data_IF_790177012505
#
_entry.id   IF_790177012505
#
_cell.length_a   1.000
_cell.length_b   1.000
_cell.length_c   1.000
_cell.angle_alpha   90.00
_cell.angle_beta   90.00
_cell.angle_gamma   90.00
#
_symmetry.space_group_name_H-M   'P 1'
#
loop_
_entity.id
_entity.type
_entity.pdbx_description
1 polymer ?
#
# COMPACT_ATOMS: atom_id res chain seq x y z
N UNK A 1 13.60 15.38 7.80
CA UNK A 1 13.78 14.07 7.31
C UNK A 1 13.54 13.45 8.15
N UNK A 2 12.21 12.55 7.82
CA UNK A 2 10.98 11.73 8.35
C UNK A 2 11.55 10.31 7.57
N UNK A 3 12.41 9.40 8.27
CA UNK A 3 12.80 7.87 7.74
C UNK A 3 11.01 7.39 7.82
N UNK A 4 10.91 7.17 6.63
CA UNK A 4 9.51 5.90 6.60
C UNK A 4 9.80 4.70 7.55
N UNK A 5 8.56 4.75 8.22
CA UNK A 5 8.50 3.82 9.27
C UNK A 5 7.25 2.50 8.49
N UNK A 6 7.25 1.35 9.43
CA UNK A 6 6.44 0.57 8.44
C UNK A 6 5.30 0.79 9.27
N UNK A 7 5.05 1.06 10.48
CA UNK A 7 3.85 1.54 10.72
C UNK A 7 3.70 3.21 10.98
N UNK A 8 3.15 4.25 10.11
CA UNK A 8 2.88 5.53 10.60
C UNK A 8 1.26 5.56 10.71
N UNK A 9 1.03 6.26 11.97
CA UNK A 9 0.32 6.28 12.83
C UNK A 9 -0.84 7.31 11.86
N UNK A 10 -0.26 8.26 11.58
CA UNK A 10 -1.14 9.57 10.73
C UNK A 10 -1.56 8.97 9.37
N UNK A 11 -0.72 8.07 8.48
CA UNK A 11 -1.18 7.76 7.14
C UNK A 11 -2.16 6.97 7.54
N UNK A 12 -1.98 6.13 8.16
CA UNK A 12 -3.02 5.16 8.38
C UNK A 12 -4.42 5.85 8.48
N UNK A 13 -4.47 7.00 9.66
CA UNK A 13 -5.86 7.58 9.73
C UNK A 13 -6.55 8.42 8.62
N UNK A 14 -5.48 9.09 7.65
CA UNK A 14 -5.49 9.85 6.39
C UNK A 14 -5.21 9.42 5.55
N UNK A 15 -5.18 8.60 4.74
CA UNK A 15 -4.95 7.92 3.81
C UNK A 15 -6.31 7.48 3.11
N UNK A 16 -6.82 8.61 1.93
CA UNK A 16 -7.70 8.38 1.30
C UNK A 16 -8.41 6.63 0.54
N UNK A 17 -7.02 5.94 0.21
CA UNK A 17 -7.08 4.78 0.20
C UNK A 17 -7.42 3.84 1.20
N UNK A 18 -8.87 3.00 0.82
CA UNK A 18 -8.97 2.41 1.70
C UNK A 18 -8.47 0.67 1.59
N UNK A 19 -8.34 0.39 0.25
CA UNK A 19 -7.29 -0.35 -0.15
C UNK A 19 -5.22 -0.16 0.48
N UNK A 20 -5.31 0.74 0.11
CA UNK A 20 -3.75 0.82 1.10
C UNK A 20 -3.75 0.72 2.46
N UNK A 21 -4.95 0.87 3.11
CA UNK A 21 -5.53 1.20 4.60
C UNK A 21 -5.13 -0.72 4.86
N UNK A 22 -5.79 -1.34 4.06
CA UNK A 22 -6.25 -2.82 4.11
C UNK A 22 -4.54 -3.47 4.05
N UNK A 23 -3.91 -3.01 3.13
CA UNK A 23 -2.94 -3.68 2.50
C UNK A 23 -1.71 -3.57 3.83
N UNK A 24 -1.67 -2.32 4.10
CA UNK A 24 -0.91 -2.00 5.33
C UNK A 24 -1.27 -2.27 6.84
N UNK A 25 -2.57 -2.87 7.22
CA UNK A 25 -3.22 -3.90 8.09
C UNK A 25 -2.19 -5.34 8.04
N UNK A 26 -2.47 -5.82 6.61
CA UNK A 26 -2.60 -7.15 6.24
C UNK A 26 -0.58 -7.11 6.41
N UNK A 27 -0.33 -6.76 5.82
CA UNK A 27 1.45 -6.51 5.79
C UNK A 27 2.13 -6.25 7.44
N UNK A 28 1.31 -5.72 8.76
CA UNK A 28 1.50 -5.61 9.76
C UNK A 28 1.42 -7.16 10.36
N UNK A 29 0.25 -7.80 9.87
CA UNK A 29 -0.70 -8.55 11.10
C UNK A 29 0.59 -9.88 10.11
N UNK A 30 1.14 -10.14 9.22
CA UNK A 30 2.29 -10.76 8.71
C UNK A 30 3.46 -10.65 9.13
N UNK A 31 4.25 -9.33 9.54
CA UNK A 31 4.92 -9.16 10.43
C UNK A 31 4.34 -9.42 12.25
N UNK A 32 3.84 -9.30 12.17
CA UNK A 32 3.33 -9.59 13.92
C UNK A 32 3.17 -11.16 14.28
N UNK A 33 2.92 -12.08 13.07
CA UNK A 33 2.92 -13.67 12.95
C UNK A 33 4.15 -14.48 12.84
N UNK A 34 4.91 -13.71 12.36
CA UNK A 34 6.51 -14.11 11.78
C UNK A 34 7.09 -13.96 13.05
N UNK A 35 7.00 -12.83 13.68
CA UNK A 35 7.95 -12.21 15.55
C UNK A 35 7.21 -13.41 16.45
N UNK A 36 5.67 -14.32 15.88
CA UNK A 36 5.16 -15.10 17.04
C UNK A 36 4.43 -14.54 17.61
N UNK A 37 4.28 -13.41 17.55
CA UNK A 37 2.75 -12.23 18.06
C UNK A 37 1.11 -13.02 17.56
N UNK A 38 0.93 -13.83 17.37
CA UNK A 38 0.00 -14.27 16.79
C UNK A 38 -1.50 -14.21 17.11
N UNK A 39 -1.94 -13.69 18.29
CA UNK A 39 -3.18 -13.17 18.87
C UNK A 39 -2.62 -11.67 18.33
N UNK A 40 -1.68 -10.76 18.24
CA UNK A 40 -2.24 -9.52 17.61
C UNK A 40 -2.40 -9.83 16.11
N UNK A 41 -2.22 -10.68 15.43
CA UNK A 41 -2.68 -10.56 13.67
C UNK A 41 -3.91 -11.11 13.98
N UNK A 42 -3.91 -12.44 14.24
CA UNK A 42 -5.71 -12.21 14.63
C UNK A 42 -6.51 -11.30 14.84
N UNK A 43 -6.47 -10.53 15.96
CA UNK A 43 -6.93 -8.96 16.14
C UNK A 43 -6.75 -8.15 15.02
N UNK A 44 -5.67 -7.93 14.21
CA UNK A 44 -5.64 -6.93 12.74
C UNK A 44 -6.70 -7.69 12.10
N UNK A 45 -6.35 -9.38 11.64
CA UNK A 45 -7.57 -10.06 10.77
C UNK A 45 -8.81 -10.14 10.76
N UNK A 46 -9.02 -10.01 12.52
CA UNK A 46 -10.28 -9.65 12.97
C UNK A 46 -10.87 -8.63 12.57
N UNK A 47 -10.49 -7.19 12.71
CA UNK A 47 -10.77 -6.17 12.12
C UNK A 47 -10.68 -5.79 10.78
N UNK A 48 -10.07 -6.76 9.88
CA UNK A 48 -10.25 -6.37 8.81
C UNK A 48 -11.36 -6.92 8.08
N UNK A 49 -11.49 -8.69 8.58
CA UNK A 49 -12.96 -9.20 7.93
C UNK A 49 -14.00 -8.75 8.47
N UNK A 50 -14.09 -7.47 9.58
CA UNK A 50 -15.26 -7.36 9.74
C UNK A 50 -15.37 -6.17 8.89
N UNK A 51 -14.31 -5.39 8.26
CA UNK A 51 -14.63 -4.49 7.07
C UNK A 51 -14.76 -4.75 5.68
N UNK A 52 -14.18 -6.25 5.50
CA UNK A 52 -14.47 -6.62 4.11
C UNK A 52 -14.43 -8.42 4.20
N UNK A 53 -15.14 -9.29 4.15
CA UNK A 53 -15.27 -10.73 4.15
C UNK A 53 -15.67 -11.36 2.94
N UNK A 54 -14.89 -10.70 1.63
CA UNK A 54 -14.60 -10.66 0.16
C UNK A 54 -14.17 -11.90 0.42
N UNK A 55 -14.27 -13.15 -0.67
CA UNK A 55 -12.74 -13.94 -1.37
C UNK A 55 -11.47 -13.02 -1.58
N UNK A 56 -11.76 -12.27 -2.24
CA UNK A 56 -10.33 -11.71 -2.23
C UNK A 56 -9.73 -11.34 -0.83
N UNK A 57 -10.22 -10.60 -0.05
CA UNK A 57 -9.40 -10.27 1.15
C UNK A 57 -9.68 -11.37 1.95
N UNK A 58 -10.25 -12.63 2.01
CA UNK A 58 -9.74 -14.16 2.11
C UNK A 58 -8.49 -14.56 1.81
N UNK A 59 -8.42 -14.40 0.14
CA UNK A 59 -6.96 -14.98 -0.30
C UNK A 59 -6.57 -14.12 -0.31
N UNK A 60 -6.05 -12.62 0.09
CA UNK A 60 -5.40 -11.87 0.56
C UNK A 60 -4.47 -12.44 2.11
N UNK A 61 -5.43 -13.06 2.91
CA UNK A 61 -4.81 -13.33 4.05
C UNK A 61 -4.46 -14.99 4.40
N UNK A 62 -5.03 -15.64 2.67
CA UNK A 62 -4.91 -17.08 3.33
C UNK A 62 -3.95 -18.13 3.73
N UNK A 63 -2.58 -17.40 3.56
CA UNK A 63 -0.98 -17.66 4.23
C UNK A 63 -0.93 -17.46 5.74
N UNK A 64 -1.74 -16.56 6.45
CA UNK A 64 -1.59 -16.29 7.88
C UNK A 64 -2.79 -17.75 8.73
N UNK A 65 -3.52 -18.04 7.77
CA UNK A 65 -4.05 -19.35 8.06
C UNK A 65 -3.36 -20.50 9.06
N UNK A 66 -2.19 -20.76 8.42
CA UNK A 66 -1.13 -21.44 8.60
C UNK A 66 -0.64 -21.31 10.46
N UNK A 67 -0.50 -19.65 10.85
CA UNK A 67 -0.15 -19.32 11.95
C UNK A 67 -1.25 -19.49 12.86
N UNK A 68 -2.58 -19.24 12.40
CA UNK A 68 -3.62 -19.19 13.17
C UNK A 68 -4.17 -21.10 13.37
N UNK A 69 -3.93 -21.89 12.65
CA UNK A 69 -3.85 -22.85 12.90
C UNK A 69 -2.83 -23.68 13.52
N UNK A 70 -1.76 -23.49 13.29
CA UNK A 70 -0.45 -23.78 14.35
C UNK A 70 -0.83 -23.48 15.69
N UNK A 71 -1.40 -22.53 16.15
CA UNK A 71 -1.64 -21.78 17.49
C UNK A 71 -3.22 -22.18 18.27
N UNK A 72 -3.52 -22.95 17.42
CA UNK A 72 -5.53 -22.97 17.35
C UNK A 72 -5.88 -21.77 17.40
N UNK A 73 -5.46 -20.36 16.85
CA UNK A 73 -6.32 -19.25 17.54
C UNK A 73 -7.00 -18.53 16.44
N UNK A 74 -7.71 -18.99 16.07
CA UNK A 74 -8.38 -18.44 14.73
C UNK A 74 -9.36 -17.08 15.01
N UNK A 75 -9.89 -15.89 14.51
CA UNK A 75 -10.57 -15.55 13.79
C UNK A 75 -12.52 -15.97 14.24
N UNK A 76 -13.15 -15.09 14.61
CA UNK A 76 -14.45 -15.95 14.32
C UNK A 76 -14.96 -15.57 13.08
N UNK A 77 -14.61 -15.01 12.29
CA UNK A 77 -15.08 -14.51 11.17
C UNK A 77 -14.31 -15.65 10.57
N UNK A 78 -13.33 -16.20 9.88
CA UNK A 78 -13.03 -17.45 9.25
C UNK A 78 -14.18 -18.58 9.75
N UNK A 79 -14.16 -18.99 8.46
CA UNK A 79 -15.61 -20.17 8.49
C UNK A 79 -14.88 -21.40 9.31
N UNK A 80 -15.80 -22.50 10.09
CA UNK A 80 -15.31 -23.55 10.19
C UNK A 80 -14.48 -24.67 9.06
N UNK A 81 -15.32 -24.22 7.58
CA UNK A 81 -14.81 -25.40 7.00
C UNK A 81 -13.20 -24.78 5.97
N UNK A 82 -12.73 -23.44 6.71
CA UNK A 82 -11.64 -22.97 6.11
C UNK A 82 -10.70 -23.35 6.72
N UNK A 83 -11.07 -23.88 8.18
CA UNK A 83 -10.07 -24.32 9.28
C UNK A 83 -10.12 -25.33 9.37
N UNK A 84 -10.60 -26.34 8.33
CA UNK A 84 -10.13 -27.87 8.27
C UNK A 84 -9.05 -27.85 7.66
N UNK A 85 -7.76 -29.11 7.71
CA UNK A 85 -6.89 -29.37 7.37
C UNK A 85 -7.38 -29.72 5.95
N UNK A 86 -8.16 -29.65 5.01
CA UNK A 86 -8.39 -29.99 3.53
C UNK A 86 -8.16 -28.68 2.85
N UNK A 87 -8.90 -27.55 3.84
CA UNK A 87 -8.71 -26.21 3.36
C UNK A 87 -7.05 -25.16 2.83
N UNK A 88 -6.70 -25.58 4.24
CA UNK A 88 -4.66 -25.70 4.23
C UNK A 88 -4.03 -25.99 3.57
N UNK A 89 -4.50 -27.85 2.82
CA UNK A 89 -3.79 -28.43 1.86
C UNK A 89 -4.28 -27.51 0.20
N UNK A 90 -5.36 -27.53 0.26
CA UNK A 90 -5.74 -26.23 -0.71
C UNK A 90 -4.69 -25.32 -1.01
N UNK A 91 -4.42 -24.55 0.26
CA UNK A 91 -3.53 -23.41 0.11
C UNK A 91 -2.79 -23.53 -0.37
N UNK A 92 -2.04 -25.24 0.38
CA UNK A 92 -0.83 -25.63 0.33
C UNK A 92 -0.39 -26.36 -1.30
N UNK A 93 -1.08 -26.30 -2.01
CA UNK A 93 -0.94 -26.83 -3.35
C UNK A 93 -1.06 -25.58 -4.62
N UNK A 94 -0.94 -24.71 -4.21
CA UNK A 94 -0.65 -22.89 -4.64
C UNK A 94 0.64 -22.31 -3.72
N UNK A 95 0.65 -22.83 -3.19
CA UNK A 95 2.24 -22.22 -2.67
C UNK A 95 2.84 -22.34 -3.99
N UNK A 96 3.51 -21.07 -3.87
CA UNK A 96 4.84 -20.60 -4.92
C UNK A 96 5.88 -21.60 -5.09
N UNK A 97 6.10 -22.01 -6.52
CA UNK A 97 7.58 -22.72 -6.45
C UNK A 97 7.47 -24.21 -6.02
N UNK A 98 6.53 -24.81 -5.09
CA UNK A 98 6.44 -26.15 -4.76
C UNK A 98 6.03 -26.80 -6.13
N UNK A 99 6.81 -27.38 -7.31
CA UNK A 99 6.36 -28.62 -7.98
C UNK A 99 5.55 -29.69 -7.74
N UNK A 100 4.30 -30.55 -8.27
CA UNK A 100 3.38 -31.25 -7.58
C UNK A 100 4.37 -32.81 -7.70
N UNK A 101 5.71 -32.67 -8.08
CA UNK A 101 6.57 -34.02 -7.84
C UNK A 101 7.18 -34.28 -6.75
N UNK A 102 7.51 -33.51 -5.63
CA UNK A 102 8.14 -33.17 -4.80
C UNK A 102 7.96 -33.86 -3.38
N UNK A 103 6.13 -34.24 -3.41
CA UNK A 103 5.75 -34.89 -2.17
C UNK A 103 5.84 -36.76 -2.64
N UNK A 104 6.85 -37.23 -2.62
CA UNK A 104 7.10 -38.72 -2.50
C UNK A 104 8.27 -39.27 -2.57
N UNK A 105 9.41 -38.49 -2.74
CA UNK A 105 11.12 -38.92 -2.54
C UNK A 105 11.40 -39.42 -1.22
N UNK A 106 11.88 -40.52 -0.72
CA UNK A 106 13.29 -40.59 0.17
C UNK A 106 14.44 -39.46 0.38
N UNK A 107 14.17 -38.76 1.30
CA UNK A 107 14.61 -37.56 2.07
C UNK A 107 16.24 -38.19 1.71
N UNK A 108 17.28 -37.63 0.87
CA UNK A 108 18.37 -38.30 -0.05
C UNK A 108 19.65 -36.67 0.15
N UNK A 109 20.93 -37.13 -0.55
CA UNK A 109 21.82 -36.20 -1.02
C UNK A 109 21.17 -34.70 -1.57
N UNK A 110 20.03 -35.04 -2.64
CA UNK A 110 19.67 -34.04 -3.00
C UNK A 110 18.83 -33.27 -2.34
N UNK A 111 18.19 -32.99 -1.18
CA UNK A 111 18.16 -31.98 -0.54
C UNK A 111 19.18 -31.28 0.91
N UNK A 112 19.74 -32.12 1.01
CA UNK A 112 21.36 -31.05 1.22
C UNK A 112 22.17 -30.49 0.05
N UNK A 113 22.17 -30.58 -0.88
CA UNK A 113 22.43 -29.92 -1.96
C UNK A 113 21.31 -28.79 -2.62
N UNK A 114 20.11 -29.10 -2.21
CA UNK A 114 19.00 -27.99 -2.66
C UNK A 114 19.43 -26.75 -1.16
N UNK A 115 19.30 -27.23 -0.05
CA UNK A 115 19.08 -26.71 0.95
C UNK A 115 20.91 -25.98 0.40
N UNK A 116 22.01 -26.79 0.64
CA UNK A 116 23.07 -25.80 0.24
C UNK A 116 23.13 -24.60 -0.54
N UNK A 117 22.48 -25.14 -1.97
CA UNK A 117 22.37 -23.78 -2.59
C UNK A 117 21.44 -22.91 -2.39
N UNK A 118 20.82 -22.96 -2.06
CA UNK A 118 19.41 -22.25 -1.48
C UNK A 118 20.28 -21.27 -0.44
N UNK A 119 21.02 -21.71 0.47
CA UNK A 119 21.55 -20.97 1.24
C UNK A 119 22.85 -20.05 0.33
N UNK A 120 23.19 -20.32 -0.56
CA UNK A 120 24.57 -19.76 -1.00
C UNK A 120 24.84 -19.78 -2.88
N UNK A 121 23.56 -19.71 -3.13
CA UNK A 121 23.52 -19.56 -4.30
C UNK A 121 23.60 -18.21 -4.61
N UNK A 122 23.02 -17.10 -3.49
CA UNK A 122 23.72 -15.40 -4.24
C UNK A 122 24.42 -14.96 -3.00
N UNK A 123 25.47 -15.55 -2.28
CA UNK A 123 26.57 -14.94 -1.48
C UNK A 123 27.28 -13.51 -2.17
N UNK A 124 26.22 -12.99 -3.08
CA UNK A 124 27.11 -11.79 -3.85
C UNK A 124 25.52 -10.68 -4.10
N UNK A 125 24.61 -11.24 -3.83
CA UNK A 125 23.25 -10.37 -4.17
C UNK A 125 22.83 -9.65 -2.64
N UNK A 126 23.35 -8.82 -1.86
CA UNK A 126 23.12 -7.84 -0.64
C UNK A 126 21.87 -6.57 -1.18
N UNK A 127 21.29 -6.98 -2.54
CA UNK A 127 20.31 -5.94 -2.77
C UNK A 127 18.98 -6.00 -2.17
N UNK A 128 18.22 -4.83 -1.54
CA UNK A 128 17.09 -4.67 -0.02
C UNK A 128 15.72 -4.77 -0.83
N UNK A 129 16.24 -4.47 -2.37
CA UNK A 129 14.81 -3.77 -3.01
C UNK A 129 14.38 -4.94 -4.07
N UNK A 130 13.59 -4.50 -4.67
CA UNK A 130 13.40 -4.92 -6.08
C UNK A 130 13.35 -6.37 -6.52
N UNK A 131 13.91 -7.19 -7.77
CA UNK A 131 13.21 -8.53 -7.94
C UNK A 131 14.50 -9.67 -7.31
N UNK A 132 15.87 -8.80 -7.28
CA UNK A 132 16.64 -9.91 -6.55
C UNK A 132 16.58 -10.17 -5.00
N UNK A 133 16.22 -9.52 -4.66
CA UNK A 133 16.15 -8.89 -2.78
C UNK A 133 14.75 -10.27 -3.04
N UNK A 134 13.65 -10.06 -3.50
CA UNK A 134 12.22 -10.93 -3.59
C UNK A 134 12.75 -12.21 -3.74
N UNK A 135 13.53 -12.64 -4.77
CA UNK A 135 13.92 -13.65 -5.30
C UNK A 135 15.31 -14.66 -4.15
N UNK A 136 15.96 -13.46 -2.98
CA UNK A 136 16.65 -14.37 -1.83
C UNK A 136 16.03 -14.61 -1.03
N UNK A 137 14.83 -13.38 -0.44
CA UNK A 137 13.82 -13.44 0.62
C UNK A 137 13.01 -14.74 0.11
N UNK A 138 12.59 -15.32 -1.04
CA UNK A 138 11.76 -16.94 -1.35
C UNK A 138 13.12 -17.86 -1.26
N UNK A 139 13.99 -17.58 -1.23
CA UNK A 139 15.20 -18.91 -1.41
C UNK A 139 15.46 -19.13 0.23
N UNK A 140 15.38 -17.93 0.97
CA UNK A 140 15.62 -18.23 2.27
C UNK A 140 14.58 -18.98 3.14
N UNK A 141 13.22 -18.88 3.06
CA UNK A 141 12.07 -19.21 3.32
C UNK A 141 11.98 -20.47 2.86
N UNK A 142 12.47 -21.09 1.65
CA UNK A 142 12.71 -22.44 1.14
C UNK A 142 13.44 -22.84 1.84
N UNK A 143 14.96 -22.71 2.19
CA UNK A 143 15.57 -23.06 3.09
C UNK A 143 15.80 -23.18 4.40
N UNK A 144 14.09 -22.55 5.03
CA UNK A 144 14.11 -22.68 6.36
C UNK A 144 12.99 -23.94 6.59
N UNK A 145 12.53 -24.00 5.36
CA UNK A 145 11.33 -25.21 5.42
C UNK A 145 12.21 -26.43 5.28
N UNK A 146 12.93 -26.36 4.30
CA UNK A 146 13.88 -27.97 3.90
C UNK A 146 14.59 -27.89 5.42
N UNK A 147 15.03 -27.16 5.98
CA UNK A 147 15.87 -27.45 7.66
C UNK A 147 15.40 -27.81 8.43
N UNK A 148 14.20 -27.11 8.64
CA UNK A 148 12.82 -27.97 9.92
C UNK A 148 12.06 -29.54 8.89
N UNK A 149 12.32 -29.92 8.18
CA UNK A 149 12.28 -31.42 7.53
C UNK A 149 12.78 -31.80 7.78
N UNK A 150 14.27 -31.67 7.19
CA UNK A 150 15.32 -32.30 7.58
C UNK A 150 15.65 -31.96 9.46
N UNK A 151 15.25 -31.79 10.33
CA UNK A 151 15.28 -31.72 11.60
C UNK A 151 14.21 -32.51 11.71
N UNK A 152 12.81 -32.37 11.71
CA UNK A 152 12.01 -33.36 12.41
C UNK A 152 11.51 -34.48 11.48
N UNK A 153 12.87 -35.30 10.77
CA UNK A 153 12.78 -36.27 10.59
C UNK A 153 13.76 -36.97 11.96
N UNK A 154 14.62 -36.09 12.46
CA UNK A 154 15.76 -36.54 13.46
C UNK A 154 14.78 -36.25 15.28
N UNK A 155 13.67 -35.71 15.20
CA UNK A 155 13.11 -35.27 16.21
C UNK A 155 11.70 -34.22 16.25
N UNK A 156 10.55 -34.75 16.81
CA UNK A 156 9.05 -34.24 17.11
C UNK A 156 8.83 -33.28 17.92
N UNK A 157 9.93 -33.05 18.93
CA UNK A 157 10.24 -32.04 19.74
C UNK A 157 10.00 -30.62 19.09
N UNK A 158 9.62 -29.90 19.37
CA UNK A 158 9.24 -28.04 18.46
C UNK A 158 10.68 -27.33 19.01
N UNK A 159 10.88 -28.15 20.59
CA UNK A 159 12.61 -27.18 20.73
C UNK A 159 13.98 -27.75 20.55
N UNK A 160 13.67 -29.20 19.95
CA UNK A 160 14.88 -29.74 19.37
C UNK A 160 14.70 -29.39 17.87
N UNK A 161 13.81 -29.14 17.13
CA UNK A 161 13.81 -28.50 16.13
C UNK A 161 13.89 -27.47 15.70
N UNK A 162 13.65 -26.54 16.20
CA UNK A 162 14.23 -24.99 16.68
C UNK A 162 15.61 -24.79 16.80
N UNK A 163 16.32 -25.75 18.02
CA UNK A 163 17.78 -25.92 18.51
C UNK A 163 18.69 -26.37 16.77
N UNK A 164 17.92 -27.25 16.08
CA UNK A 164 18.47 -27.78 14.96
C UNK A 164 19.87 -26.98 14.33
N UNK A 165 20.72 -26.90 14.10
CA UNK A 165 22.12 -26.43 13.25
C UNK A 165 21.70 -25.71 12.51
N UNK A 166 21.02 -26.22 11.78
CA UNK A 166 20.18 -25.66 9.88
C UNK A 166 19.35 -24.71 10.25
N UNK A 167 18.21 -25.09 10.98
CA UNK A 167 17.33 -24.39 11.53
C UNK A 167 18.02 -22.73 11.71
N UNK A 168 18.86 -23.08 12.74
CA UNK A 168 19.38 -21.95 13.50
C UNK A 168 20.27 -20.79 12.50
N UNK A 169 21.07 -21.25 11.57
CA UNK A 169 21.87 -20.81 10.60
C UNK A 169 20.78 -20.04 9.80
N UNK A 170 20.11 -20.85 8.78
CA UNK A 170 18.90 -20.02 8.66
C UNK A 170 18.05 -18.68 9.03
N UNK A 171 17.76 -19.07 10.20
CA UNK A 171 17.41 -17.89 10.55
C UNK A 171 18.20 -16.90 11.20
N UNK A 172 19.50 -16.89 10.75
CA UNK A 172 20.49 -16.14 11.47
C UNK A 172 20.02 -15.21 10.05
N UNK A 173 20.33 -15.88 8.76
CA UNK A 173 20.24 -15.28 7.28
C UNK A 173 19.34 -14.31 7.51
N UNK A 174 18.03 -14.93 7.76
CA UNK A 174 16.77 -14.15 7.46
C UNK A 174 16.74 -13.28 8.77
N UNK A 175 17.50 -13.79 10.01
CA UNK A 175 17.17 -12.16 11.13
C UNK A 175 17.56 -10.93 10.14
N UNK A 176 19.18 -11.25 9.58
CA UNK A 176 19.54 -9.95 9.01
C UNK A 176 19.05 -9.06 7.32
N UNK A 177 17.45 -10.39 7.35
CA UNK A 177 17.28 -9.01 5.95
C UNK A 177 15.68 -9.01 5.90
N UNK A 178 15.16 -9.15 6.89
CA UNK A 178 13.80 -8.79 7.36
C UNK A 178 12.99 -7.42 7.25
N UNK A 179 13.84 -6.42 6.55
CA UNK A 179 13.38 -5.49 6.26
C UNK A 179 13.84 -5.19 4.32
N UNK A 180 13.82 -6.55 3.08
CA UNK A 180 14.44 -6.55 2.55
C UNK A 180 12.87 -7.02 1.90
N UNK A 181 12.39 -6.54 0.35
CA UNK A 181 11.37 -6.93 -0.31
C UNK A 181 10.89 -8.26 0.18
N UNK A 182 9.87 -8.50 -0.02
CA UNK A 182 9.37 -9.45 -0.08
C UNK A 182 9.83 -11.08 1.10
N UNK A 183 10.65 -10.41 1.98
CA UNK A 183 11.38 -10.98 3.48
C UNK A 183 10.23 -11.66 4.58
N UNK A 184 8.98 -10.98 4.50
CA UNK A 184 8.08 -11.33 5.57
C UNK A 184 6.92 -11.96 4.72
N UNK A 185 6.48 -11.97 3.45
CA UNK A 185 5.79 -12.46 2.66
C UNK A 185 5.85 -13.87 2.35
N UNK A 186 7.39 -14.21 1.98
CA UNK A 186 7.94 -15.28 1.42
C UNK A 186 7.81 -16.11 2.46
N UNK A 187 7.89 -15.87 3.92
CA UNK A 187 8.14 -16.28 5.22
C UNK A 187 6.65 -17.04 5.28
N UNK A 188 5.47 -16.27 5.46
CA UNK A 188 4.15 -16.73 5.79
C UNK A 188 3.35 -17.97 4.55
N UNK A 189 4.14 -17.58 3.18
CA UNK A 189 3.73 -18.58 2.07
C UNK A 189 4.30 -19.96 2.12
N UNK A 190 4.92 -20.46 3.68
CA UNK A 190 5.41 -21.72 3.22
C UNK A 190 4.63 -22.49 4.79
N UNK A 191 4.21 -23.27 5.07
CA UNK A 191 3.20 -23.82 6.02
C UNK A 191 4.28 -24.46 6.99
N UNK A 192 5.34 -24.84 6.44
CA UNK A 192 6.60 -25.77 7.92
C UNK A 192 6.91 -24.49 7.97
N UNK A 193 6.97 -23.57 8.05
CA UNK A 193 7.63 -22.55 8.36
C UNK A 193 7.19 -22.42 9.64
N UNK A 194 5.60 -22.34 9.94
CA UNK A 194 5.15 -21.88 11.29
C UNK A 194 5.37 -22.56 12.17
N UNK A 195 5.71 -24.09 11.93
CA UNK A 195 6.11 -25.04 13.25
C UNK A 195 7.10 -23.80 14.22
N UNK A 196 7.84 -23.18 13.48
CA UNK A 196 9.41 -22.41 14.09
C UNK A 196 9.22 -20.89 14.51
N UNK A 197 8.26 -20.40 13.56
CA UNK A 197 7.82 -18.86 13.63
C UNK A 197 6.80 -18.52 14.59
N UNK A 198 5.63 -19.63 14.61
CA UNK A 198 5.29 -19.47 15.17
C UNK A 198 5.83 -19.41 17.45
N UNK A 199 6.56 -19.67 17.42
CA UNK A 199 6.94 -20.24 18.86
C UNK A 199 8.07 -19.12 18.89
N UNK A 200 8.02 -17.45 18.30
CA UNK A 200 8.76 -16.77 18.00
C UNK A 200 10.40 -16.74 18.25
N UNK A 201 10.86 -17.75 17.40
CA UNK A 201 12.09 -18.08 17.24
C UNK A 201 12.47 -17.04 16.51
N UNK A 202 12.29 -16.36 15.47
CA UNK A 202 13.00 -15.17 14.59
C UNK A 202 12.96 -14.05 15.56
N UNK A 203 11.90 -13.26 16.53
CA UNK A 203 11.98 -12.29 17.37
C UNK A 203 13.08 -12.07 18.03
N UNK A 204 13.24 -13.57 19.24
CA UNK A 204 14.45 -14.16 19.77
C UNK A 204 15.53 -13.50 18.96
N UNK A 205 15.79 -13.90 17.93
CA UNK A 205 17.10 -14.07 16.97
C UNK A 205 17.74 -12.76 16.40
N UNK A 206 16.53 -11.83 16.13
CA UNK A 206 16.27 -10.39 15.86
C UNK A 206 17.07 -9.23 17.02
N UNK A 207 16.88 -10.18 19.05
CA UNK A 207 16.54 -9.71 19.76
C UNK A 207 15.68 -8.67 19.71
N UNK A 208 14.48 -8.77 19.84
CA UNK A 208 13.57 -7.66 19.93
C UNK A 208 12.89 -7.50 21.24
N UNK A 209 12.92 -6.29 21.84
CA UNK A 209 12.51 -6.03 23.01
C UNK A 209 10.56 -6.42 22.84
N UNK A 210 10.20 -7.55 23.65
CA UNK A 210 9.17 -7.73 23.75
C UNK A 210 8.02 -6.73 24.26
N UNK A 211 8.40 -6.10 25.17
CA UNK A 211 7.94 -5.30 25.91
C UNK A 211 7.24 -3.70 24.95
N UNK A 212 8.06 -3.40 24.20
CA UNK A 212 8.12 -2.62 23.01
C UNK A 212 7.39 -3.07 21.62
N UNK A 213 7.39 -4.47 21.70
CA UNK A 213 6.59 -5.07 20.58
C UNK A 213 5.09 -5.01 20.72
N UNK A 214 4.62 -5.32 22.53
CA UNK A 214 3.71 -5.45 22.92
C UNK A 214 3.23 -3.85 23.05
N UNK A 215 3.58 -2.74 23.39
CA UNK A 215 3.11 -1.80 23.20
C UNK A 215 3.44 -0.94 21.97
N UNK A 216 3.69 -1.56 20.89
CA UNK A 216 3.36 -0.92 19.36
C UNK A 216 2.30 -1.89 19.11
N UNK A 217 1.63 -2.90 19.47
CA UNK A 217 0.81 -4.20 19.02
C UNK A 217 -0.62 -3.23 19.49
N UNK A 218 -0.57 -2.51 20.95
CA UNK A 218 -1.37 -1.96 21.05
C UNK A 218 -1.98 -0.74 20.29
N UNK A 219 -0.58 0.17 20.03
CA UNK A 219 -1.01 1.20 19.12
C UNK A 219 -1.47 1.23 17.77
N UNK A 220 -1.23 -0.14 17.27
CA UNK A 220 -1.29 -0.47 15.58
C UNK A 220 -2.63 -0.79 15.67
N UNK A 221 -3.10 -1.96 16.78
CA UNK A 221 -4.60 -2.46 17.18
C UNK A 221 -5.88 -1.04 17.39
N UNK A 222 -5.38 0.11 17.88
CA UNK A 222 -6.10 1.33 18.57
C UNK A 222 -6.00 2.07 17.13
N UNK A 223 -5.28 2.26 16.49
CA UNK A 223 -5.08 2.94 15.26
C UNK A 223 -6.27 2.59 14.38
N UNK A 224 -5.80 1.51 14.06
CA UNK A 224 -6.90 0.73 13.20
C UNK A 224 -8.18 1.09 13.59
N UNK A 225 -8.61 0.51 14.58
CA UNK A 225 -9.74 0.49 14.85
C UNK A 225 -10.97 2.04 15.11
N UNK A 226 -9.52 3.41 15.50
CA UNK A 226 -9.77 4.41 15.21
C UNK A 226 -10.41 4.69 13.76
N UNK A 227 -9.72 4.41 12.53
CA UNK A 227 -9.44 4.29 11.57
C UNK A 227 -11.11 3.61 10.94
N UNK A 228 -11.27 2.96 11.30
CA UNK A 228 -12.51 1.66 10.98
C UNK A 228 -13.62 2.41 11.51
N UNK A 229 -14.13 2.72 12.86
CA UNK A 229 -14.70 3.23 13.57
C UNK A 229 -15.11 4.70 13.47
N UNK A 230 -14.49 5.83 12.82
CA UNK A 230 -14.44 7.01 13.19
C UNK A 230 -14.31 7.62 11.17
N UNK A 231 -13.96 6.89 10.50
CA UNK A 231 -13.62 6.77 9.19
C UNK A 231 -12.11 7.55 9.02
N UNK A 232 -12.19 8.55 7.76
CA UNK A 232 -10.81 9.19 7.66
C UNK A 232 -10.49 10.61 8.23
N UNK A 233 -9.74 10.53 9.15
CA UNK A 233 -9.40 12.27 9.58
C UNK A 233 -8.74 13.02 8.44
N UNK A 234 -9.56 13.91 8.60
CA UNK A 234 -9.28 15.48 7.46
C UNK A 234 -7.57 15.91 7.91
N UNK A 235 -6.93 15.54 6.54
CA UNK A 235 -5.81 16.47 6.59
C UNK A 235 -5.63 18.09 6.47
N UNK A 236 -5.49 18.78 7.38
CA UNK A 236 -5.44 20.05 7.56
C UNK A 236 -4.68 20.64 6.64
N UNK A 237 -4.97 22.09 6.35
CA UNK A 237 -4.17 22.94 5.83
C UNK A 237 -4.89 23.89 4.51
N UNK A 238 -4.26 25.43 4.92
CA UNK A 238 -4.84 25.93 3.53
C UNK A 238 -4.27 25.40 2.27
N UNK A 239 -4.98 25.83 1.14
CA UNK A 239 -3.95 25.92 0.20
C UNK A 239 -2.56 26.44 0.07
N UNK A 240 -2.52 27.47 0.52
CA UNK A 240 -0.97 28.17 1.10
C UNK A 240 -0.24 27.59 1.75
N UNK A 241 -1.05 26.85 3.04
CA UNK A 241 0.13 25.79 3.36
C UNK A 241 0.54 24.76 3.06
N UNK A 242 -0.43 24.04 1.90
CA UNK A 242 -0.03 22.66 1.51
C UNK A 242 0.87 23.03 0.20
N UNK A 243 0.83 23.76 -0.47
CA UNK A 243 1.85 24.88 -1.52
C UNK A 243 3.21 24.78 -0.74
N UNK A 244 3.73 25.62 0.29
CA UNK A 244 4.74 26.05 0.59
C UNK A 244 5.12 24.00 1.45
N UNK A 245 3.97 23.52 1.65
CA UNK A 245 4.80 21.80 2.75
C UNK A 245 5.49 21.62 0.82
N UNK A 246 4.90 21.19 0.12
CA UNK A 246 5.37 20.63 -0.95
C UNK A 246 6.74 21.37 -1.78
N UNK A 247 6.53 22.57 -1.79
CA UNK A 247 7.93 23.12 -2.23
C UNK A 247 8.63 23.31 -1.26
N UNK A 248 8.70 23.28 0.06
CA UNK A 248 9.84 22.18 0.46
C UNK A 248 10.16 20.61 0.24
N UNK A 249 9.28 19.92 0.56
CA UNK A 249 9.77 18.67 0.48
C UNK A 249 9.81 18.31 -0.99
N UNK A 250 9.70 18.81 -2.42
CA UNK A 250 10.71 18.58 -3.80
C UNK A 250 11.70 19.64 -3.59
N UNK A 251 11.91 20.56 -2.86
CA UNK A 251 13.37 21.19 -3.11
C UNK A 251 14.25 20.39 -2.19
N UNK A 252 13.94 19.77 -0.92
CA UNK A 252 14.71 18.91 0.04
C UNK A 252 14.97 17.72 -1.22
N UNK A 253 14.72 16.85 -1.73
CA UNK A 253 14.53 15.85 -2.23
C UNK A 253 14.40 15.95 -4.34
N UNK A 254 15.19 16.81 -4.31
CA UNK A 254 15.38 16.99 -6.03
C UNK A 254 16.84 16.85 -6.32
N UNK A 255 17.08 15.37 -6.58
CA UNK A 255 18.48 15.14 -6.49
C UNK A 255 19.05 15.75 -8.01
N UNK A 256 18.18 15.59 -9.16
CA UNK A 256 18.30 16.43 -10.63
C UNK A 256 19.12 17.38 -10.29
N UNK A 257 18.95 18.79 -9.48
CA UNK A 257 19.77 19.19 -9.49
C UNK A 257 21.46 19.28 -8.69
N UNK A 258 21.64 18.15 -7.89
CA UNK A 258 22.56 17.59 -7.65
C UNK A 258 23.38 17.03 -8.72
N UNK A 259 22.89 16.06 -9.61
CA UNK A 259 23.32 15.62 -10.80
C UNK A 259 23.61 16.71 -11.69
N UNK A 260 22.64 17.60 -12.05
CA UNK A 260 23.23 18.36 -13.31
C UNK A 260 24.30 19.73 -12.85
N UNK A 261 24.52 19.55 -11.41
CA UNK A 261 25.39 21.08 -11.10
C UNK A 261 24.43 22.39 -10.70
N UNK A 262 23.19 21.82 -10.55
CA UNK A 262 22.77 23.14 -11.02
C UNK A 262 21.48 23.69 -9.37
N UNK A 263 21.79 25.08 -9.63
CA UNK A 263 21.26 25.68 -7.70
C UNK A 263 20.03 25.29 -8.16
N UNK A 264 19.51 24.39 -6.63
CA UNK A 264 18.00 24.30 -6.13
C UNK A 264 17.36 25.96 -5.99
N UNK A 265 16.50 25.84 -6.88
CA UNK A 265 15.97 27.15 -6.52
C UNK A 265 15.28 27.49 -5.10
N UNK A 266 15.13 28.72 -4.93
CA UNK A 266 14.59 29.60 -3.64
C UNK A 266 13.06 28.74 -3.36
N UNK A 267 12.35 28.58 -4.59
CA UNK A 267 10.97 28.76 -4.50
C UNK A 267 10.62 27.96 -5.80
N UNK A 268 9.86 27.35 -5.72
CA UNK A 268 8.44 26.47 -7.02
C UNK A 268 7.57 27.69 -7.11
N UNK A 269 7.68 28.81 -6.71
CA UNK A 269 6.04 29.38 -7.01
C UNK A 269 6.02 30.49 -8.47
N UNK A 270 5.48 30.74 -9.15
CA UNK A 270 5.55 31.51 -9.74
C UNK A 270 4.99 32.90 -9.86
N UNK A 271 5.22 33.56 -10.34
CA UNK A 271 4.29 35.23 -10.14
C UNK A 271 2.97 34.90 -9.94
N UNK A 272 2.55 35.31 -8.87
CA UNK A 272 0.64 34.92 -8.70
C UNK A 272 -0.25 35.83 -9.68
N UNK A 273 -1.27 34.83 -10.43
CA UNK A 273 -1.75 35.25 -11.20
C UNK A 273 -2.85 36.60 -11.01
N UNK A 274 -3.03 37.76 -11.60
CA UNK A 274 -4.51 38.82 -11.15
C UNK A 274 -5.13 38.42 -11.43
N UNK A 275 -6.74 38.77 -11.00
CA UNK A 275 -7.85 38.33 -11.07
C UNK A 275 -8.46 38.58 -12.71
N UNK A 276 -7.56 39.67 -13.47
CA UNK A 276 -8.47 39.68 -14.69
C UNK A 276 -7.36 38.81 -15.79
N UNK A 277 -6.09 38.15 -14.95
CA UNK A 277 -5.93 36.63 -16.27
C UNK A 277 -6.90 35.11 -15.85
N UNK A 278 -6.66 35.33 -14.09
CA UNK A 278 -7.96 34.68 -14.13
C UNK A 278 -9.05 34.31 -15.11
N UNK A 279 -9.38 35.58 -15.31
CA UNK A 279 -10.88 35.54 -16.15
C UNK A 279 -10.77 35.75 -17.21
N UNK A 280 -9.63 36.04 -18.02
CA UNK A 280 -9.57 36.23 -19.36
C UNK A 280 -8.71 34.42 -19.60
N UNK A 281 -8.52 33.54 -19.01
CA UNK A 281 -8.13 32.13 -18.84
C UNK A 281 -9.90 31.50 -18.45
N UNK A 282 -10.53 31.82 -18.05
CA UNK A 282 -11.88 31.56 -17.66
C UNK A 282 -13.15 31.44 -19.03
N UNK A 283 -12.58 33.15 -19.71
CA UNK A 283 -13.05 33.54 -20.50
C UNK A 283 -13.31 32.68 -22.38
N UNK A 284 -11.87 32.55 -22.28
CA UNK A 284 -10.72 31.62 -23.46
C UNK A 284 -11.30 30.13 -23.17
N UNK A 285 -11.56 29.73 -22.17
CA UNK A 285 -12.02 27.99 -22.11
C UNK A 285 -13.28 28.06 -21.93
N UNK A 286 -14.14 29.22 -21.51
CA UNK A 286 -15.45 29.06 -21.52
C UNK A 286 -16.08 28.42 -20.42
N UNK A 287 -15.24 28.73 -18.92
CA UNK A 287 -15.75 27.73 -18.32
C UNK A 287 -15.80 28.79 -16.78
N UNK A 288 -16.20 28.71 -15.46
CA UNK A 288 -15.31 28.57 -14.45
C UNK A 288 -14.70 27.74 -13.87
N UNK A 289 -13.59 28.43 -13.29
CA UNK A 289 -12.53 27.41 -12.27
C UNK A 289 -13.44 27.38 -10.46
N UNK A 290 -12.97 26.07 -10.45
CA UNK A 290 -12.85 25.97 -9.24
C UNK A 290 -12.64 27.20 -7.65
N UNK A 291 -13.29 27.40 -7.07
CA UNK A 291 -12.83 28.18 -5.67
C UNK A 291 -11.26 28.12 -5.59
N UNK A 292 -10.63 26.78 -5.37
CA UNK A 292 -9.65 26.36 -4.73
C UNK A 292 -8.63 26.70 -6.15
N UNK A 293 -9.02 26.21 -7.13
CA UNK A 293 -7.99 26.74 -7.95
C UNK A 293 -7.63 27.68 -8.27
N UNK A 294 -8.29 28.66 -8.31
CA UNK A 294 -8.50 30.23 -8.66
C UNK A 294 -7.77 30.49 -7.21
N UNK A 295 -7.59 30.01 -5.97
CA UNK A 295 -6.89 30.36 -5.00
C UNK A 295 -5.35 30.18 -5.46
N UNK A 296 -5.19 28.85 -5.79
CA UNK A 296 -3.73 28.30 -6.35
C UNK A 296 -3.68 29.23 -7.34
N UNK A 297 -3.50 29.62 -8.51
CA UNK A 297 -3.73 30.41 -9.36
C UNK A 297 -3.54 32.15 -8.50
N UNK A 298 -3.75 32.59 -7.42
CA UNK A 298 -3.34 33.42 -6.57
C UNK A 298 -2.21 33.61 -6.13
N UNK A 299 -2.09 32.67 -5.63
CA UNK A 299 -0.97 32.15 -4.61
C UNK A 299 0.59 31.60 -5.69
N UNK A 300 0.34 31.25 -6.50
CA UNK A 300 1.68 30.64 -7.42
C UNK A 300 1.50 30.81 -9.08
N UNK A 301 0.24 30.25 -9.21
CA UNK A 301 0.38 30.52 -10.87
C UNK A 301 1.09 29.91 -11.74
N UNK A 302 1.35 28.79 -10.87
CA UNK A 302 2.57 27.25 -11.96
C UNK A 302 3.21 26.83 -10.67
N UNK A 303 3.33 25.81 -10.57
CA UNK A 303 3.85 24.99 -9.40
C UNK A 303 4.90 24.15 -9.53
N UNK A 304 5.74 23.89 -9.87
CA UNK A 304 6.67 22.89 -9.64
C UNK A 304 8.07 22.70 -10.79
N UNK A 305 7.68 23.66 -11.95
CA UNK A 305 8.36 23.81 -13.14
C UNK A 305 9.04 22.49 -14.09
N UNK A 306 9.94 22.17 -13.30
CA UNK A 306 10.83 20.55 -13.73
C UNK A 306 10.10 19.63 -12.94
N UNK A 307 9.00 19.82 -12.19
CA UNK A 307 8.09 18.77 -11.55
C UNK A 307 8.17 18.42 -9.97
N UNK A 308 6.96 17.88 -9.53
CA UNK A 308 7.18 17.56 -8.07
C UNK A 308 6.90 16.04 -7.66
N UNK A 309 8.13 16.77 -6.40
CA UNK A 309 8.35 15.24 -5.20
C UNK A 309 7.26 14.29 -5.20
N UNK A 310 7.25 13.14 -5.70
CA UNK A 310 5.98 12.36 -5.09
C UNK A 310 6.82 11.44 -4.12
N UNK A 311 7.53 11.76 -3.57
CA UNK A 311 8.08 10.71 -2.26
C UNK A 311 9.40 9.47 -3.09
N UNK A 312 9.27 9.62 -4.79
CA UNK A 312 10.42 8.48 -5.55
C UNK A 312 10.60 9.06 -6.80
N UNK A 313 10.33 9.92 -7.27
CA UNK A 313 10.54 10.52 -8.58
C UNK A 313 9.69 11.85 -8.70
N UNK A 314 10.32 12.94 -9.88
CA UNK A 314 9.65 13.54 -9.96
C UNK A 314 8.20 13.55 -10.86
N UNK A 315 6.53 13.90 -10.58
CA UNK A 315 5.50 13.93 -11.36
C UNK A 315 5.72 15.28 -12.13
N UNK A 316 4.30 15.32 -12.92
CA UNK A 316 3.96 16.77 -13.45
C UNK A 316 3.70 17.69 -12.50
N UNK A 317 3.84 18.40 -12.75
CA UNK A 317 4.00 20.30 -12.24
C UNK A 317 2.36 20.69 -12.26
N UNK A 318 2.21 21.68 -11.47
CA UNK A 318 0.86 22.41 -11.89
C UNK A 318 1.37 23.94 -12.68
N UNK A 319 -0.11 23.98 -13.48
CA UNK A 319 0.36 24.88 -14.86
C UNK A 319 -0.38 26.53 -14.02
N UNK A 320 0.08 27.17 -14.89
CA UNK A 320 -0.48 28.91 -14.39
C UNK A 320 -1.48 29.19 -15.15
N UNK A 321 -2.04 30.18 -15.53
CA UNK A 321 -3.11 30.19 -16.36
C UNK A 321 -2.96 30.34 -18.06
N UNK A 322 -1.30 30.42 -18.90
CA UNK A 322 -1.11 30.23 -19.59
C UNK A 322 -1.07 28.72 -20.53
N UNK A 323 -0.98 27.78 -19.51
CA UNK A 323 -0.56 26.15 -19.79
C UNK A 323 -2.08 26.05 -19.59
N UNK A 324 -3.09 26.33 -19.20
CA UNK A 324 -4.28 25.42 -19.31
C UNK A 324 -4.73 25.63 -20.53
N UNK A 325 -5.59 24.25 -20.87
CA UNK A 325 -5.85 23.62 -22.37
C UNK A 325 -6.62 22.50 -21.94
N UNK A 326 -7.82 22.41 -22.95
CA UNK A 326 -8.63 21.44 -23.03
C UNK A 326 -7.97 20.45 -23.89
N UNK A 327 -8.05 19.20 -23.22
CA UNK A 327 -7.53 17.90 -23.87
C UNK A 327 -8.69 17.03 -24.19
N UNK A 328 -8.15 15.90 -25.61
CA UNK A 328 -8.83 14.52 -25.57
C UNK A 328 -8.46 13.96 -24.54
N UNK A 329 -9.39 13.67 -23.61
CA UNK A 329 -8.75 12.58 -22.37
C UNK A 329 -8.88 11.26 -22.89
N UNK A 330 -9.08 10.18 -22.05
CA UNK A 330 -8.45 8.48 -22.55
C UNK A 330 -10.04 7.93 -22.74
N UNK A 331 -9.73 6.79 -23.31
CA UNK A 331 -10.67 5.63 -23.60
C UNK A 331 -10.57 4.92 -22.56
N UNK A 332 -10.50 5.40 -20.90
CA UNK A 332 -10.85 4.36 -19.68
C UNK A 332 -11.99 4.99 -19.16
N UNK A 333 -12.36 3.84 -18.86
CA UNK A 333 -13.74 4.08 -18.10
C UNK A 333 -12.85 5.10 -17.00
N UNK A 334 -13.81 5.79 -16.43
CA UNK A 334 -13.84 6.97 -15.46
C UNK A 334 -14.71 6.67 -14.41
N UNK A 335 -14.15 6.05 -13.19
CA UNK A 335 -14.42 6.07 -11.65
C UNK A 335 -14.42 7.13 -10.79
N UNK A 336 -14.49 7.13 -9.86
CA UNK A 336 -14.39 7.63 -8.93
C UNK A 336 -14.05 7.22 -7.57
N UNK A 337 -14.04 6.04 -7.03
CA UNK A 337 -13.98 5.41 -5.93
C UNK A 337 -12.48 4.49 -6.42
N UNK A 338 -12.10 4.10 -5.73
CA UNK A 338 -10.74 3.07 -5.63
C UNK A 338 -11.46 1.72 -5.32
N UNK A 339 -11.52 0.53 -5.88
CA UNK A 339 -12.31 -0.74 -5.55
C UNK A 339 -10.91 -1.23 -4.76
N UNK A 340 -11.78 -2.00 -3.93
CA UNK A 340 -10.94 -2.72 -2.99
C UNK A 340 -10.30 -4.19 -3.25
N UNK A 341 -11.32 -4.51 -3.70
CA UNK A 341 -11.15 -5.61 -4.63
C UNK A 341 -10.35 -5.53 -5.40
N UNK A 342 -9.81 -6.86 -6.34
CA UNK A 342 -8.51 -6.67 -7.50
C UNK A 342 -9.72 -6.86 -8.84
N UNK A 343 -10.99 -6.94 -8.51
CA UNK A 343 -12.14 -7.00 -9.62
C UNK A 343 -12.63 -5.30 -9.74
N UNK A 344 -13.59 -5.61 -11.21
CA UNK A 344 -14.09 -4.21 -11.08
C UNK A 344 -15.53 -5.05 -10.75
N UNK A 345 -16.01 -4.67 -9.53
CA UNK A 345 -17.38 -5.43 -8.91
C UNK A 345 -18.38 -4.29 -9.45
N UNK A 346 -18.23 -2.96 -9.86
CA UNK A 346 -19.02 -2.53 -10.34
C UNK A 346 -19.56 -2.12 -11.52
N UNK A 347 -21.20 -2.56 -11.97
CA UNK A 347 -21.20 -2.80 -13.89
C UNK A 347 -22.32 -2.06 -13.80
N UNK A 348 -22.87 -1.42 -14.98
CA UNK A 348 -24.08 -0.79 -15.59
C UNK A 348 -24.93 -1.79 -16.04
N UNK A 349 -26.79 -1.59 -15.77
CA UNK A 349 -27.31 -2.15 -16.47
C UNK A 349 -27.47 -2.59 -17.70
N UNK A 350 -27.69 -3.61 -17.82
CA UNK A 350 -27.57 -3.93 -19.48
C UNK A 350 -26.66 -3.87 -20.54
N UNK A 351 -25.29 -4.21 -19.81
CA UNK A 351 -24.10 -4.31 -20.23
C UNK A 351 -23.10 -3.00 -20.96
N UNK A 352 -23.76 -1.43 -20.26
CA UNK A 352 -23.95 -0.89 -20.84
C UNK A 352 -22.13 -0.11 -20.44
N UNK A 353 -21.84 0.68 -21.02
CA UNK A 353 -20.20 1.16 -20.56
C UNK A 353 -20.49 2.14 -20.07
N UNK A 354 -19.17 2.64 -18.64
CA UNK A 354 -18.97 3.27 -17.94
C UNK A 354 -18.65 4.78 -18.69
N UNK A 355 -19.41 6.15 -18.46
CA UNK A 355 -18.41 7.41 -18.97
C UNK A 355 -17.21 6.87 -19.04
N UNK A 356 -16.23 7.45 -20.00
CA UNK A 356 -14.88 7.97 -20.23
C UNK A 356 -14.30 8.87 -20.21
N UNK A 357 -13.24 9.25 -20.11
CA UNK A 357 -12.40 10.79 -19.66
C UNK A 357 -12.34 11.08 -21.40
N UNK A 358 -13.78 11.63 -21.61
CA UNK A 358 -13.77 12.30 -23.13
C UNK A 358 -13.13 13.52 -23.36
N UNK A 359 -13.36 14.56 -22.53
CA UNK A 359 -12.55 15.82 -22.86
C UNK A 359 -12.41 16.15 -21.11
N UNK A 360 -10.93 16.50 -20.97
CA UNK A 360 -10.42 16.90 -19.54
C UNK A 360 -9.93 18.20 -19.72
N UNK A 361 -9.63 19.21 -18.63
CA UNK A 361 -8.52 20.23 -18.51
C UNK A 361 -7.63 19.72 -18.04
N UNK A 362 -6.36 20.44 -19.09
CA UNK A 362 -4.75 19.60 -18.41
C UNK A 362 -4.66 20.54 -17.19
N UNK A 363 -4.11 20.51 -15.79
CA UNK A 363 -3.67 20.82 -14.96
C UNK A 363 -2.12 20.86 -15.14
N UNK A 364 -1.51 19.85 -15.52
CA UNK A 364 -0.18 19.30 -15.38
C UNK A 364 0.51 18.22 -15.89
N UNK A 365 1.21 18.47 -16.71
CA UNK A 365 2.14 17.65 -17.50
C UNK A 365 3.89 17.12 -17.14
N UNK A 366 4.10 15.76 -16.97
CA UNK A 366 5.49 15.48 -17.23
C UNK A 366 5.37 14.12 -17.57
N UNK A 367 6.13 13.90 -18.96
CA UNK A 367 6.14 13.28 -19.58
C UNK A 367 4.83 12.29 -19.56
N UNK A 368 4.86 11.20 -19.15
CA UNK A 368 3.54 10.62 -19.13
C UNK A 368 2.45 10.86 -18.01
N UNK A 369 3.33 11.30 -17.23
CA UNK A 369 2.80 12.16 -16.06
C UNK A 369 1.37 13.10 -16.15
N UNK A 370 -0.40 13.03 -15.63
CA UNK A 370 -0.81 14.05 -16.13
C UNK A 370 -1.47 14.48 -14.77
N UNK A 371 -2.32 15.61 -14.61
CA UNK A 371 -2.99 16.20 -13.78
C UNK A 371 -4.17 16.63 -14.70
N UNK A 372 -5.33 16.33 -14.14
CA UNK A 372 -6.63 16.53 -15.23
C UNK A 372 -7.97 17.18 -14.09
N UNK A 373 -8.72 18.30 -14.39
CA UNK A 373 -9.69 18.59 -13.92
C UNK A 373 -11.05 17.76 -15.07
N UNK A 374 -11.56 16.85 -14.44
CA UNK A 374 -13.02 16.09 -14.77
C UNK A 374 -13.88 17.41 -14.41
N UNK A 375 -15.01 17.70 -15.99
CA UNK A 375 -15.81 18.91 -15.72
C UNK A 375 -16.66 18.77 -15.20
N UNK A 376 -17.96 19.73 -15.17
CA UNK A 376 -18.95 19.46 -14.63
C UNK A 376 -19.96 18.32 -14.95
N UNK A 377 -20.16 18.85 -16.30
CA UNK A 377 -20.96 18.02 -17.20
C UNK A 377 -20.75 16.50 -17.05
N UNK A 378 -19.72 16.28 -17.23
CA UNK A 378 -18.52 14.89 -17.17
C UNK A 378 -19.05 14.06 -15.55
N UNK A 379 -18.39 14.89 -14.58
CA UNK A 379 -18.60 14.29 -12.82
C UNK A 379 -20.06 13.75 -12.98
N UNK A 380 -20.89 14.72 -13.40
CA UNK A 380 -22.57 14.39 -13.19
C UNK A 380 -22.84 13.32 -14.12
N UNK A 381 -22.63 13.14 -15.23
CA UNK A 381 -22.55 11.83 -15.79
C UNK A 381 -22.28 10.58 -14.93
N UNK A 382 -21.08 10.56 -14.25
CA UNK A 382 -20.39 9.85 -13.85
C UNK A 382 -21.57 9.02 -12.46
N UNK A 383 -21.90 10.29 -11.69
CA UNK A 383 -22.60 10.14 -10.56
C UNK A 383 -24.30 9.59 -10.93
N UNK A 384 -24.41 9.83 -12.04
CA UNK A 384 -25.94 9.50 -12.67
C UNK A 384 -25.29 7.76 -12.77
N UNK A 385 -24.25 7.57 -13.49
CA UNK A 385 -24.11 6.08 -13.57
C UNK A 385 -23.52 5.44 -12.55
N UNK A 386 -23.59 5.63 -11.00
CA UNK A 386 -22.95 5.10 -10.17
C UNK A 386 -24.39 5.23 -9.00
N UNK A 387 -25.27 5.94 -9.42
CA UNK A 387 -26.92 5.94 -8.59
C UNK A 387 -27.40 4.84 -8.93
N UNK A 388 -27.36 4.37 -10.93
CA UNK A 388 -27.85 3.49 -11.67
C UNK A 388 -27.39 1.94 -10.94
N UNK A 389 -26.34 2.13 -10.75
CA UNK A 389 -25.37 0.63 -11.03
C UNK A 389 -25.73 0.33 -9.37
N UNK A 390 -25.15 1.17 -8.53
CA UNK A 390 -25.54 1.03 -7.21
C UNK A 390 -27.40 0.80 -6.67
N UNK A 391 -28.48 1.27 -7.61
CA UNK A 391 -29.70 1.37 -7.71
C UNK A 391 -30.20 -0.56 -7.76
N UNK A 392 -29.20 -0.68 -8.57
CA UNK A 392 -29.80 -2.23 -9.43
C UNK A 392 -29.73 -3.46 -8.72
N UNK A 393 -30.34 -4.42 -8.97
CA UNK A 393 -30.59 -5.59 -8.30
C UNK A 393 -29.16 -6.72 -8.74
N UNK A 394 -28.95 -6.28 -9.75
CA UNK A 394 -27.52 -6.85 -9.97
C UNK A 394 -25.89 -6.77 -9.23
N UNK A 395 -26.53 -5.83 -8.61
CA UNK A 395 -25.20 -5.80 -7.55
C UNK A 395 -25.51 -6.29 -6.50
N UNK A 396 -24.83 -7.12 -5.68
CA UNK A 396 -24.78 -7.40 -4.30
C UNK A 396 -25.02 -6.37 -3.15
N UNK A 397 -25.49 -6.68 -2.15
CA UNK A 397 -25.21 -5.50 -1.02
C UNK A 397 -24.02 -5.52 -0.38
N UNK A 398 -23.11 -6.36 -0.24
CA UNK A 398 -22.15 -6.41 0.39
C UNK A 398 -20.80 -5.58 -0.64
N UNK A 399 -20.59 -5.85 -2.16
CA UNK A 399 -20.24 -4.91 -2.73
C UNK A 399 -20.55 -3.25 -2.88
N UNK A 400 -21.97 -3.44 -3.07
CA UNK A 400 -22.24 -1.56 -3.00
C UNK A 400 -22.08 -1.29 -1.54
N UNK A 401 -22.18 -2.01 -0.31
CA UNK A 401 -21.57 -1.31 1.16
C UNK A 401 -19.52 -1.07 1.29
N UNK A 402 -19.17 -2.03 0.41
CA UNK A 402 -18.15 -1.62 0.23
C UNK A 402 -17.42 -0.70 -0.68
N UNK A 403 -18.15 -0.07 -1.89
CA UNK A 403 -18.41 0.76 -2.97
C UNK A 403 -18.73 2.35 -1.80
N UNK A 404 -19.50 2.15 -1.11
CA UNK A 404 -20.20 2.88 -0.27
C UNK A 404 -18.76 3.21 1.02
N UNK A 405 -18.41 2.36 1.26
CA UNK A 405 -16.89 2.59 2.38
C UNK A 405 -15.67 3.35 1.56
N UNK A 406 -15.72 2.78 0.32
CA UNK A 406 -14.50 3.27 -0.37
C UNK A 406 -15.13 5.05 -1.43
N UNK A 407 -16.30 5.27 -0.94
CA UNK A 407 -16.49 6.54 -1.24
C UNK A 407 -16.39 7.49 -0.18
N UNK A 408 -17.24 7.08 1.22
CA UNK A 408 -16.64 7.55 2.40
C UNK A 408 -15.30 7.51 2.77
N UNK A 409 -14.73 6.87 2.48
CA UNK A 409 -12.86 6.93 2.95
C UNK A 409 -12.31 8.01 1.82
N UNK A 410 -13.06 8.39 0.74
CA UNK A 410 -12.01 9.71 -0.25
C UNK A 410 -12.76 10.72 -0.05
N UNK A 411 -14.28 10.84 -0.16
CA UNK A 411 -15.06 12.12 -0.04
C UNK A 411 -16.09 12.49 1.47
N UNK A 412 -15.79 11.29 2.59
CA UNK A 412 -16.43 11.52 3.45
C UNK A 412 -18.01 11.03 3.48
N UNK A 413 -18.41 11.24 2.59
CA UNK A 413 -19.97 9.89 2.40
C UNK A 413 -20.59 10.28 1.62
N UNK A 414 -21.27 9.31 1.03
CA UNK A 414 -22.21 9.35 -0.32
C UNK A 414 -22.86 10.95 -0.39
N UNK A 415 -23.12 11.59 0.79
CA UNK A 415 -23.92 12.92 0.09
C UNK A 415 -22.81 14.05 -0.76
N UNK A 416 -21.54 13.99 0.42
CA UNK A 416 -20.60 14.81 -0.18
C UNK A 416 -20.28 14.60 -1.73
N UNK A 417 -20.15 13.46 -2.24
CA UNK A 417 -19.74 12.58 -2.98
C UNK A 417 -20.95 13.43 -4.44
N UNK A 418 -21.64 13.26 -3.74
CA UNK A 418 -23.12 13.62 -5.22
C UNK A 418 -23.31 14.75 -5.49
N UNK A 419 -22.16 16.05 -4.96
CA UNK A 419 -22.09 17.59 -4.77
C UNK A 419 -20.75 17.80 -5.45
N UNK A 420 -19.78 16.40 -5.81
CA UNK A 420 -19.03 16.85 -6.74
C UNK A 420 -18.95 17.50 -8.03
N UNK A 421 -18.92 18.66 -8.37
CA UNK A 421 -19.08 19.17 -9.79
C UNK A 421 -17.43 18.99 -10.55
N UNK A 422 -16.44 19.81 -9.91
CA UNK A 422 -14.97 19.54 -10.82
C UNK A 422 -14.55 18.26 -10.19
N UNK A 423 -13.76 17.32 -10.20
CA UNK A 423 -12.99 16.58 -10.16
C UNK A 423 -11.11 16.35 -10.42
N UNK A 424 -10.51 16.68 -9.30
CA UNK A 424 -9.17 16.30 -9.90
C UNK A 424 -8.67 14.97 -9.27
N UNK A 425 -7.96 14.76 -10.80
CA UNK A 425 -7.62 13.04 -10.98
C UNK A 425 -6.02 13.24 -11.67
N UNK A 426 -4.92 12.19 -11.38
CA UNK A 426 -3.84 12.24 -11.60
C UNK A 426 -3.62 11.04 -12.25
N UNK A 427 -3.13 11.24 -13.23
CA UNK A 427 -2.32 9.87 -14.33
C UNK A 427 -0.75 9.97 -13.91
N UNK A 428 -0.59 8.99 -12.48
CA UNK A 428 1.09 8.70 -12.68
C UNK A 428 1.66 7.75 -13.49
N UNK A 429 1.04 6.18 -12.86
CA UNK A 429 1.35 5.03 -13.13
C UNK A 429 0.30 4.33 -13.46
N UNK A 430 -0.12 3.75 -14.72
CA UNK A 430 -1.50 2.89 -14.73
C UNK A 430 -2.68 3.65 -14.78
N UNK A 431 -3.21 3.36 -13.94
CA UNK A 431 -5.39 3.83 -13.81
C UNK A 431 -5.07 5.19 -13.31
N UNK A 432 -5.75 6.45 -13.59
CA UNK A 432 -5.84 7.34 -13.05
C UNK A 432 -6.34 7.03 -11.91
N UNK A 433 -5.68 7.98 -10.65
CA UNK A 433 -6.42 7.92 -9.63
C UNK A 433 -7.26 9.71 -9.39
N UNK A 434 -8.21 9.28 -8.98
CA UNK A 434 -9.18 10.62 -8.51
C UNK A 434 -8.68 10.74 -7.34
N UNK A 435 -9.29 12.48 -6.63
CA UNK A 435 -9.36 13.21 -5.51
C UNK A 435 -9.87 13.39 -4.90
N UNK A 436 -11.13 14.09 -5.93
CA UNK A 436 -12.04 14.69 -5.59
C UNK A 436 -11.96 15.75 -5.70
N UNK A 437 -11.72 17.08 -5.09
CA UNK A 437 -11.37 18.15 -4.62
C UNK A 437 -10.01 18.54 -5.56
N UNK A 438 -9.71 19.97 -5.55
CA UNK A 438 -8.37 20.22 -6.03
C UNK A 438 -7.49 20.46 -4.39
N UNK A 439 -8.04 20.67 -3.11
CA UNK A 439 -7.54 20.57 -2.02
C UNK A 439 -6.81 19.44 -1.53
N UNK A 440 -8.02 18.19 -2.02
CA UNK A 440 -7.60 16.99 -1.97
C UNK A 440 -6.69 16.52 -2.68
N UNK A 441 -6.30 17.24 -3.87
CA UNK A 441 -5.05 16.42 -4.65
C UNK A 441 -3.91 17.01 -4.08
N UNK A 442 -3.95 18.41 -3.47
CA UNK A 442 -2.97 18.99 -2.79
C UNK A 442 -2.37 18.18 -1.41
N UNK A 443 -3.15 18.18 -0.45
CA UNK A 443 -3.09 17.21 0.18
C UNK A 443 -3.02 15.73 -0.10
N UNK A 444 -2.90 15.12 -0.76
CA UNK A 444 -2.23 13.65 -1.26
C UNK A 444 -1.08 13.93 -1.71
N UNK A 445 -0.55 14.63 -2.80
CA UNK A 445 0.64 15.65 -3.16
C UNK A 445 1.56 15.14 -1.66
N UNK A 446 1.31 15.70 -1.07
CA UNK A 446 1.83 16.29 0.18
C UNK A 446 2.13 15.27 0.79
N UNK A 447 1.04 14.72 1.19
CA UNK A 447 1.59 13.26 1.98
C UNK A 447 2.67 12.19 1.22
N UNK A 448 2.31 12.13 -0.28
CA UNK A 448 2.85 11.51 -0.77
C UNK A 448 4.70 11.59 -0.86
N UNK A 449 4.68 13.73 -1.27
CA UNK A 449 6.01 14.17 -1.09
C UNK A 449 7.24 13.71 0.03
N UNK A 450 5.85 13.25 1.02
CA UNK A 450 6.56 13.47 2.84
C UNK A 450 7.03 12.13 2.51
N UNK A 451 6.68 11.16 2.23
CA UNK A 451 7.43 9.63 2.00
C UNK A 451 8.66 9.91 1.58
N UNK A 452 9.87 9.79 2.25
CA UNK A 452 11.28 10.01 1.55
C UNK A 452 11.68 8.29 2.00
N UNK A 453 11.85 7.72 0.49
CA UNK A 453 12.56 6.55 -0.05
C UNK A 453 14.23 6.79 0.67
N UNK A 454 14.27 6.86 2.38
CA UNK A 454 15.81 7.10 2.62
C UNK A 454 16.52 6.21 2.43
N UNK A 455 17.34 5.93 1.67
CA UNK A 455 18.53 4.69 1.31
C UNK A 455 19.58 5.09 2.87
N UNK A 456 19.59 4.31 3.80
CA UNK A 456 20.55 4.09 4.51
C UNK A 456 20.51 3.14 5.92
N UNK A 457 21.63 2.78 6.94
CA UNK A 457 20.84 1.79 7.59
C UNK A 457 20.01 2.03 8.79
N UNK A 458 19.56 3.28 9.02
CA UNK A 458 18.33 4.10 9.41
C UNK A 458 17.27 3.81 8.93
N UNK A 459 17.13 3.63 8.02
CA UNK A 459 15.53 3.39 6.98
C UNK A 459 15.16 2.10 7.16
N UNK A 460 16.96 1.23 6.74
CA UNK A 460 15.97 -0.63 7.02
C UNK A 460 15.95 -0.93 8.48
N UNK A 461 16.18 0.15 9.39
CA UNK A 461 15.74 -0.32 10.39
C UNK A 461 14.43 0.34 11.01
N UNK A 462 13.46 1.01 10.44
CA UNK A 462 11.89 1.42 10.50
C UNK A 462 11.44 1.45 9.20
N UNK A 463 11.94 0.10 8.36
CA UNK A 463 10.86 -0.77 7.38
C UNK A 463 10.70 -1.95 7.66
N UNK A 464 10.65 -2.19 8.92
CA UNK A 464 10.82 -3.51 9.34
C UNK A 464 10.11 -3.61 11.18
N UNK A 465 9.12 -3.60 11.73
CA UNK A 465 8.52 -3.62 13.33
C UNK A 465 9.65 -4.29 14.48
N UNK A 466 10.30 -5.43 13.37
CA UNK A 466 11.09 -6.48 14.58
C UNK A 466 12.35 -5.36 14.60
N UNK A 467 13.11 -4.66 13.55
CA UNK A 467 14.17 -4.07 14.13
C UNK A 467 13.97 -2.63 14.83
N UNK A 468 12.53 -1.66 14.69
CA UNK A 468 12.17 -0.91 15.45
C UNK A 468 12.15 -1.44 16.91
N UNK A 469 11.76 -2.41 17.34
CA UNK A 469 11.82 -2.98 18.59
C UNK A 469 12.76 -3.26 19.24
N UNK A 470 13.92 -3.39 18.47
CA UNK A 470 15.07 -3.61 19.33
C UNK A 470 15.42 -2.63 20.53
N UNK A 471 16.09 -3.06 21.66
CA UNK A 471 16.32 -2.50 22.46
C UNK A 471 17.24 -0.94 22.34
N UNK A 472 18.06 -0.85 21.40
CA UNK A 472 18.95 0.41 21.24
C UNK A 472 18.43 1.06 20.13
N UNK A 473 17.01 0.55 19.61
CA UNK A 473 16.54 1.70 18.32
C UNK A 473 16.71 2.92 18.86
N UNK A 474 16.43 3.76 17.96
CA UNK A 474 16.19 5.47 18.44
C UNK A 474 14.73 5.78 18.60
#
# INVERSE_FOLDING_TARGET
>A
MGTSKKFDRLNILTNPSLKDVYRDLISLAEEFAVLGHISTAKTLISLLLSQDSSEDSQREIQYLNYALAETDNWPDEISMADREEKALEDIAMHEPGVSPSDSGSEMGDSDYARFHDLLYTDEGCDATSGRSAKSRSAALADALAIAIDMASDGSSDIREIEQDKKVQKVLVRISRRMHSDGAVQSLTERRVNWTVLATGALARKIDVDIAKLDALAEEVIATFKERFENGRKSQEGSIEELLMELDRNTRNNNDTHEENDEPVPETLFSTPATDEQILEVERKLDIQLPNEYREYLRISNGFGGEGLWNGHFLVAPLFGTDDLEWIKGFELPLMLHESVTAGWDLSLPDDREWPSYEKVLLLGRLDIFEIVFIPPDLTKKVLEAYREALGGSHISDDVKQQIYKSIASQYGNWDEFQKLEWVAASFDEGWPTTHGTFTQLLQDKVRESSRTDSEGEAALRLASIAYSCMPNSP
#
